data_IF_505699825427
#
_entry.id   IF_505699825427
#
_cell.length_a   1.000
_cell.length_b   1.000
_cell.length_c   1.000
_cell.angle_alpha   90.00
_cell.angle_beta   90.00
_cell.angle_gamma   90.00
#
_symmetry.space_group_name_H-M   'P 1'
#
loop_
_entity.id
_entity.type
_entity.pdbx_description
1 polymer ?
#
# COMPACT_ATOMS: atom_id res chain seq x y z
N UNK A 1 -16.26 7.52 -4.33
CA UNK A 1 -16.91 8.16 -5.79
C UNK A 1 -17.98 7.42 -5.89
N UNK A 2 -19.15 7.30 -6.62
CA UNK A 2 -20.12 6.45 -6.65
C UNK A 2 -19.43 5.29 -8.32
N UNK A 3 -18.63 4.13 -8.21
CA UNK A 3 -18.23 3.38 -9.58
C UNK A 3 -19.36 2.85 -10.11
N UNK A 4 -19.58 3.27 -11.29
CA UNK A 4 -20.65 2.88 -12.31
C UNK A 4 -20.83 1.13 -12.14
N UNK A 5 -22.07 0.65 -11.98
CA UNK A 5 -22.14 -0.71 -11.72
C UNK A 5 -21.80 -1.56 -12.80
N UNK A 6 -21.52 -1.08 -13.89
CA UNK A 6 -21.94 -2.04 -15.36
C UNK A 6 -19.97 -1.91 -15.07
N UNK A 7 -19.06 -0.95 -15.17
CA UNK A 7 -17.93 -1.22 -14.81
C UNK A 7 -17.12 -2.10 -13.88
N UNK A 8 -17.95 -1.93 -12.93
CA UNK A 8 -17.07 -3.47 -11.67
C UNK A 8 -17.72 -4.44 -12.59
N UNK A 9 -19.32 -4.77 -13.19
CA UNK A 9 -19.96 -6.10 -13.55
C UNK A 9 -18.09 -5.89 -14.27
N UNK A 10 -18.08 -5.51 -15.25
CA UNK A 10 -17.01 -6.10 -16.47
C UNK A 10 -15.50 -6.24 -15.75
N UNK A 11 -15.33 -5.89 -15.07
CA UNK A 11 -13.61 -5.91 -14.07
C UNK A 11 -14.04 -7.13 -13.22
N UNK A 12 -15.37 -7.55 -13.05
CA UNK A 12 -15.41 -9.00 -12.01
C UNK A 12 -16.34 -9.89 -12.68
N UNK A 13 -16.11 -10.73 -13.49
CA UNK A 13 -16.66 -11.04 -14.57
C UNK A 13 -17.25 -12.28 -13.28
N UNK A 14 -16.18 -13.24 -12.93
CA UNK A 14 -16.54 -14.30 -12.21
C UNK A 14 -17.73 -13.56 -10.31
N UNK A 15 -17.69 -13.21 -10.37
CA UNK A 15 -18.69 -12.41 -9.76
C UNK A 15 -20.15 -12.17 -9.82
N UNK A 16 -19.86 -11.60 -11.19
CA UNK A 16 -21.26 -11.66 -12.03
C UNK A 16 -21.62 -13.57 -12.45
N UNK A 17 -20.94 -14.34 -12.96
CA UNK A 17 -21.13 -15.37 -12.28
C UNK A 17 -21.98 -16.01 -10.92
N UNK A 18 -21.46 -15.95 -9.96
CA UNK A 18 -21.71 -15.95 -9.07
C UNK A 18 -23.17 -15.35 -8.51
N UNK A 19 -23.36 -14.15 -8.95
CA UNK A 19 -24.95 -13.44 -8.55
C UNK A 19 -25.86 -14.36 -9.87
N UNK A 20 -25.81 -14.02 -11.12
CA UNK A 20 -26.04 -14.65 -11.92
C UNK A 20 -26.56 -16.40 -11.58
N UNK A 21 -25.75 -17.18 -11.08
CA UNK A 21 -26.26 -18.44 -9.99
C UNK A 21 -26.73 -18.30 -9.08
N UNK A 22 -26.93 -17.35 -8.17
CA UNK A 22 -27.96 -17.29 -6.79
C UNK A 22 -29.33 -17.09 -7.19
N UNK A 23 -29.33 -16.10 -8.27
CA UNK A 23 -30.55 -15.46 -8.59
C UNK A 23 -31.21 -16.93 -9.36
N UNK A 24 -31.01 -18.19 -10.05
CA UNK A 24 -30.99 -19.14 -10.29
C UNK A 24 -31.79 -19.86 -9.24
N UNK A 25 -31.19 -20.24 -7.88
CA UNK A 25 -31.30 -20.73 -6.62
C UNK A 25 -32.60 -20.01 -5.77
N UNK A 26 -32.01 -18.59 -5.52
CA UNK A 26 -32.69 -18.02 -4.58
C UNK A 26 -33.57 -17.00 -4.85
N UNK A 27 -33.96 -17.03 -6.29
CA UNK A 27 -34.67 -15.73 -7.43
C UNK A 27 -34.30 -14.72 -7.12
N UNK A 28 -34.99 -14.05 -8.56
CA UNK A 28 -33.87 -12.80 -8.75
C UNK A 28 -34.48 -11.34 -7.96
N UNK A 29 -35.49 -11.71 -6.44
CA UNK A 29 -35.59 -10.28 -6.12
C UNK A 29 -34.97 -10.59 -4.95
N UNK A 30 -34.95 -11.82 -3.98
CA UNK A 30 -33.84 -11.93 -2.86
C UNK A 30 -32.29 -11.37 -3.70
N UNK A 31 -32.01 -12.15 -4.47
CA UNK A 31 -30.55 -11.51 -4.87
C UNK A 31 -30.29 -10.28 -5.41
N UNK A 32 -31.06 -9.36 -5.74
CA UNK A 32 -31.14 -8.25 -6.04
C UNK A 32 -31.11 -7.35 -4.64
N UNK A 33 -32.02 -7.72 -3.47
CA UNK A 33 -32.09 -7.24 -2.46
C UNK A 33 -30.53 -7.47 -1.33
N UNK A 34 -30.18 -8.35 -2.18
CA UNK A 34 -28.24 -8.75 -1.12
C UNK A 34 -27.77 -8.54 -1.86
N UNK A 35 -27.37 -8.08 -3.17
CA UNK A 35 -26.80 -7.77 -4.02
C UNK A 35 -26.69 -6.05 -3.53
N UNK A 36 -27.93 -5.37 -3.55
CA UNK A 36 -28.07 -4.04 -3.12
C UNK A 36 -27.75 -3.61 -1.23
N UNK A 37 -27.95 -4.52 -0.48
CA UNK A 37 -27.26 -4.27 1.05
C UNK A 37 -25.95 -4.44 0.81
N UNK A 38 -25.50 -5.17 0.39
CA UNK A 38 -23.67 -5.71 0.47
C UNK A 38 -23.32 -4.53 -0.46
N UNK A 39 -23.64 -3.51 -1.52
CA UNK A 39 -23.06 -2.68 -2.08
C UNK A 39 -23.44 -1.36 -1.46
N UNK A 40 -24.62 -1.32 -0.79
CA UNK A 40 -24.96 -0.29 0.38
C UNK A 40 -24.05 -0.44 1.96
N UNK A 41 -23.26 -1.58 2.42
CA UNK A 41 -22.77 -1.31 3.56
C UNK A 41 -21.62 -0.35 3.32
N UNK A 42 -21.25 0.29 4.22
CA UNK A 42 -19.95 1.10 4.11
C UNK A 42 -18.63 0.34 4.50
N UNK A 43 -17.99 0.38 3.72
CA UNK A 43 -16.60 -0.07 3.70
C UNK A 43 -15.66 0.55 4.57
N UNK A 44 -14.89 0.55 5.83
CA UNK A 44 -13.70 1.06 6.01
C UNK A 44 -13.00 1.54 5.00
N UNK A 45 -12.42 2.75 5.36
CA UNK A 45 -11.09 2.90 3.93
C UNK A 45 -9.46 3.23 4.98
N UNK A 46 -8.78 2.92 4.09
CA UNK A 46 -7.60 3.49 4.48
C UNK A 46 -7.13 1.68 5.21
N UNK A 47 -5.88 1.61 5.98
CA UNK A 47 -4.84 0.98 6.82
C UNK A 47 -3.81 1.03 7.06
N UNK A 48 -3.68 2.76 6.87
CA UNK A 48 -2.71 3.33 7.58
C UNK A 48 -3.02 4.56 8.82
N UNK A 49 -2.66 4.03 10.03
CA UNK A 49 -3.13 5.55 10.89
C UNK A 49 -1.89 5.40 11.70
N UNK A 50 -2.12 7.20 12.59
CA UNK A 50 -0.79 7.00 13.42
C UNK A 50 -2.19 7.81 14.46
N UNK A 51 -1.97 7.21 15.79
CA UNK A 51 -2.50 8.03 17.07
C UNK A 51 -1.96 7.59 18.15
N UNK A 52 -2.91 7.58 19.34
CA UNK A 52 -2.41 7.45 20.79
C UNK A 52 -3.20 6.28 21.46
N UNK A 53 -3.06 5.42 22.35
CA UNK A 53 -3.25 4.32 22.77
C UNK A 53 -4.36 4.83 23.58
N UNK A 54 -5.82 4.39 23.65
CA UNK A 54 -6.42 4.81 24.52
C UNK A 54 -7.38 3.41 25.72
N UNK A 55 -6.95 2.89 25.15
CA UNK A 55 -6.73 1.47 25.76
C UNK A 55 -6.14 -0.30 25.40
N UNK A 56 -5.35 -0.77 26.38
CA UNK A 56 -4.61 -1.62 26.11
C UNK A 56 -5.29 -2.37 27.33
N UNK A 57 -5.30 -3.70 26.49
CA UNK A 57 -5.40 -4.88 26.95
C UNK A 57 -4.06 -5.94 26.90
N UNK A 58 -3.77 -6.62 28.20
CA UNK A 58 -2.63 -7.72 27.88
C UNK A 58 -1.73 -7.48 26.78
N UNK A 59 -1.52 -6.59 26.31
CA UNK A 59 -0.42 -6.23 25.34
C UNK A 59 0.93 -5.97 25.21
N UNK A 60 1.03 -4.74 26.50
CA UNK A 60 2.46 -4.47 26.91
C UNK A 60 2.68 -2.91 26.42
N UNK A 61 1.38 -2.29 25.86
CA UNK A 61 1.42 -1.13 25.44
C UNK A 61 0.62 -0.16 26.58
N UNK A 62 1.58 0.95 26.36
CA UNK A 62 0.94 2.13 27.88
C UNK A 62 -0.11 2.63 26.73
N UNK A 63 -1.15 3.47 27.91
CA UNK A 63 -2.16 4.50 27.28
C UNK A 63 -1.55 5.74 27.54
N UNK A 64 -2.18 6.00 26.54
CA UNK A 64 -1.26 7.62 26.01
C UNK A 64 0.05 7.53 24.87
N UNK A 65 0.47 5.87 24.64
CA UNK A 65 1.90 5.60 23.67
C UNK A 65 1.42 6.38 22.46
N UNK A 66 2.33 7.26 21.90
CA UNK A 66 2.33 7.32 20.09
C UNK A 66 2.52 5.88 19.30
N UNK A 67 1.35 5.59 18.19
CA UNK A 67 1.67 4.28 17.89
C UNK A 67 0.88 4.92 16.01
N UNK A 68 1.78 3.94 14.99
CA UNK A 68 1.56 3.68 14.19
C UNK A 68 0.24 2.56 14.01
N UNK A 69 -0.42 1.94 13.32
CA UNK A 69 -1.54 0.91 12.55
C UNK A 69 -2.05 0.48 11.56
N UNK A 70 -2.15 -0.66 11.35
CA UNK A 70 -3.26 -0.77 10.17
C UNK A 70 -4.33 -0.71 10.13
N UNK A 71 -4.99 0.30 11.23
CA UNK A 71 -6.03 0.46 11.36
C UNK A 71 -6.88 1.11 10.03
N UNK A 72 -8.30 1.23 9.71
CA UNK A 72 -8.87 2.00 9.19
C UNK A 72 -8.43 3.56 9.34
N UNK A 73 -9.21 4.13 8.66
CA UNK A 73 -9.32 5.98 8.51
C UNK A 73 -10.60 5.95 9.24
N UNK A 74 -10.22 6.21 11.00
CA UNK A 74 -11.23 6.48 11.78
C UNK A 74 -10.69 7.29 12.83
N UNK A 75 -11.46 7.94 13.92
CA UNK A 75 -10.79 8.55 15.12
C UNK A 75 -10.71 7.59 15.87
N UNK A 76 -11.29 6.34 16.19
CA UNK A 76 -11.22 5.36 17.07
C UNK A 76 -10.98 3.90 16.06
N UNK A 77 -9.70 2.73 16.63
CA UNK A 77 -9.79 1.69 15.58
C UNK A 77 -9.27 0.74 16.19
N UNK A 78 -9.72 -0.18 16.44
CA UNK A 78 -9.55 -1.69 17.23
C UNK A 78 -8.73 -2.65 16.36
N UNK A 79 -6.93 -2.47 16.69
CA UNK A 79 -6.27 -3.07 16.09
C UNK A 79 -5.76 -4.59 16.95
N UNK A 80 -5.18 -5.28 16.57
CA UNK A 80 -4.56 -6.66 17.06
C UNK A 80 -3.20 -6.35 17.19
N UNK A 81 -2.40 -6.37 19.06
CA UNK A 81 -1.05 -6.13 18.89
C UNK A 81 0.03 -6.29 17.77
N UNK A 82 -0.24 -7.18 17.13
CA UNK A 82 0.75 -7.94 16.39
C UNK A 82 0.83 -7.03 14.87
N UNK A 83 -0.22 -5.90 14.25
CA UNK A 83 -0.37 -4.73 13.56
C UNK A 83 -0.23 -3.51 14.50
N UNK A 84 0.58 -3.20 15.38
CA UNK A 84 0.74 -1.79 15.96
C UNK A 84 2.13 -1.70 16.25
N UNK A 85 3.03 -0.78 16.10
CA UNK A 85 4.02 0.00 16.52
C UNK A 85 4.18 0.98 17.07
N UNK A 86 5.70 1.08 18.24
CA UNK A 86 5.27 2.36 19.11
C UNK A 86 6.15 3.25 18.23
N UNK A 87 5.80 4.50 17.91
CA UNK A 87 6.66 5.64 17.17
C UNK A 87 7.82 6.00 17.92
N UNK A 88 9.02 6.39 17.65
CA UNK A 88 10.21 6.74 18.20
C UNK A 88 10.20 8.61 18.50
N UNK A 89 10.64 9.11 19.92
CA UNK A 89 10.22 10.09 19.90
C UNK A 89 10.63 11.01 18.66
N UNK A 90 11.25 10.99 18.19
CA UNK A 90 12.49 11.06 17.01
C UNK A 90 11.74 11.73 16.11
N UNK A 91 10.78 10.75 15.46
CA UNK A 91 9.65 10.59 14.32
C UNK A 91 8.79 11.48 14.01
N UNK A 92 8.24 12.06 13.36
CA UNK A 92 6.98 12.70 13.39
C UNK A 92 5.69 11.76 13.07
N UNK A 93 4.58 12.48 13.20
CA UNK A 93 3.32 11.42 12.75
C UNK A 93 3.18 11.49 11.18
N UNK A 94 3.29 12.36 10.65
CA UNK A 94 3.54 12.33 9.06
C UNK A 94 4.82 11.14 8.40
N UNK A 95 5.74 10.80 8.84
CA UNK A 95 6.36 9.93 8.00
C UNK A 95 6.27 8.52 8.89
N UNK A 96 5.58 9.02 10.46
CA UNK A 96 5.68 7.46 10.40
C UNK A 96 4.23 6.95 10.06
N UNK A 97 3.26 7.82 9.35
CA UNK A 97 1.70 7.06 8.78
C UNK A 97 2.76 6.40 7.54
N UNK A 98 3.52 6.38 6.63
CA UNK A 98 4.53 5.85 6.08
C UNK A 98 4.87 4.58 6.14
N UNK A 99 5.03 3.83 8.00
CA UNK A 99 5.35 2.89 8.19
C UNK A 99 4.53 1.34 7.76
N UNK A 100 3.35 1.39 7.82
CA UNK A 100 2.66 0.30 6.99
C UNK A 100 3.28 0.12 5.27
N UNK A 101 2.65 0.97 4.68
CA UNK A 101 3.35 0.93 3.20
C UNK A 101 5.12 0.86 2.73
N UNK A 102 5.98 0.98 3.92
CA UNK A 102 7.03 0.64 4.23
C UNK A 102 7.01 -0.58 4.57
N UNK A 103 6.59 -1.14 5.18
CA UNK A 103 6.92 -2.64 5.58
C UNK A 103 6.31 -3.42 4.46
N UNK A 104 5.67 -2.64 3.37
CA UNK A 104 5.29 -3.61 2.20
C UNK A 104 6.54 -3.69 1.35
N UNK A 105 7.21 -2.59 1.19
CA UNK A 105 8.40 -2.27 0.38
C UNK A 105 9.19 -3.41 0.76
N UNK A 106 9.56 -3.14 2.08
CA UNK A 106 10.71 -3.66 2.90
C UNK A 106 10.18 -5.52 2.34
N UNK A 107 9.23 -5.94 2.38
CA UNK A 107 8.74 -7.32 1.91
C UNK A 107 9.88 -8.08 0.94
N UNK A 108 9.43 -6.67 0.06
CA UNK A 108 10.05 -6.95 -1.51
C UNK A 108 11.38 -7.34 -1.28
N UNK A 109 12.18 -6.12 -0.76
CA UNK A 109 13.57 -5.82 -0.37
C UNK A 109 14.35 -7.26 0.29
N UNK A 110 13.45 -8.00 1.37
CA UNK A 110 13.93 -8.82 2.51
C UNK A 110 13.95 -10.19 1.34
N UNK A 111 12.75 -10.44 0.42
CA UNK A 111 12.95 -11.57 -0.67
C UNK A 111 13.66 -11.67 -1.63
N UNK A 112 14.09 -10.21 -1.83
CA UNK A 112 15.24 -10.34 -2.60
C UNK A 112 16.80 -10.12 -2.35
N UNK A 113 16.76 -10.32 -1.04
CA UNK A 113 18.15 -9.79 -0.44
C UNK A 113 19.20 -9.41 -1.02
N UNK A 114 19.08 -8.01 -0.96
CA UNK A 114 20.14 -7.70 -1.52
C UNK A 114 21.75 -7.20 -0.89
N UNK A 115 22.54 -7.11 -1.63
CA UNK A 115 23.71 -6.79 -0.94
C UNK A 115 24.31 -5.44 -0.92
N UNK A 116 25.33 -4.63 -0.22
CA UNK A 116 25.54 -3.21 -0.35
C UNK A 116 26.40 -3.29 -1.82
N UNK A 117 25.83 -2.30 -2.59
CA UNK A 117 26.24 -1.92 -3.79
C UNK A 117 25.40 -2.43 -4.94
N UNK A 118 25.27 -3.04 -4.91
CA UNK A 118 24.57 -3.86 -5.86
C UNK A 118 23.28 -2.86 -6.36
N UNK A 119 23.06 -3.24 -8.12
CA UNK A 119 21.70 -2.23 -8.77
C UNK A 119 20.40 -2.61 -8.92
N UNK A 120 19.74 -2.44 -8.05
CA UNK A 120 18.20 -2.87 -7.68
C UNK A 120 17.28 -1.97 -8.74
N UNK A 121 16.95 -2.80 -9.85
CA UNK A 121 15.39 -2.46 -10.67
C UNK A 121 14.08 -1.91 -9.84
N UNK A 122 13.85 -0.85 -9.58
CA UNK A 122 12.12 -0.63 -9.29
C UNK A 122 11.33 -0.25 -10.38
N UNK A 123 10.68 -1.16 -11.22
CA UNK A 123 9.72 -0.50 -12.30
C UNK A 123 8.33 -0.35 -11.46
N UNK A 124 8.20 0.54 -11.86
CA UNK A 124 6.76 1.50 -11.26
C UNK A 124 7.17 2.58 -9.90
N UNK A 125 7.09 3.77 -10.13
CA UNK A 125 7.54 5.01 -9.02
C UNK A 125 6.41 5.64 -8.20
N UNK A 126 5.28 4.61 -8.37
CA UNK A 126 4.41 5.21 -7.14
C UNK A 126 4.77 4.78 -5.62
N UNK A 127 3.94 5.38 -4.78
CA UNK A 127 3.88 5.33 -3.25
C UNK A 127 4.65 4.58 -2.55
N UNK A 128 4.53 3.00 -3.37
CA UNK A 128 5.29 1.72 -3.04
C UNK A 128 6.64 1.92 -3.40
N UNK A 129 6.61 2.25 -4.54
CA UNK A 129 7.95 2.26 -6.02
C UNK A 129 9.09 3.22 -5.09
N UNK A 130 8.30 4.15 -4.57
CA UNK A 130 9.25 5.49 -4.23
C UNK A 130 9.77 5.26 -2.62
N UNK A 131 8.92 4.59 -2.22
CA UNK A 131 9.43 4.20 -0.84
C UNK A 131 10.64 3.18 -0.71
N UNK A 132 10.47 1.83 -1.78
CA UNK A 132 11.42 1.20 -1.60
C UNK A 132 12.86 1.40 -2.93
N UNK A 133 12.49 3.02 -3.36
CA UNK A 133 13.77 3.27 -3.33
C UNK A 133 14.72 4.33 -2.22
N UNK A 134 13.72 4.72 -1.68
CA UNK A 134 14.72 5.52 -0.33
C UNK A 134 15.06 4.05 0.56
N UNK A 135 14.54 3.05 0.81
CA UNK A 135 14.72 1.66 1.26
C UNK A 135 16.12 1.40 0.97
N UNK A 136 16.15 1.29 -0.43
CA UNK A 136 17.28 0.33 -0.89
C UNK A 136 18.65 1.53 -0.92
N UNK A 137 18.42 2.84 -1.25
CA UNK A 137 19.21 3.45 -0.87
C UNK A 137 19.87 3.95 0.25
N UNK A 138 19.24 3.73 1.30
CA UNK A 138 19.39 3.43 2.76
C UNK A 138 20.31 2.21 3.49
N UNK A 139 19.94 1.00 2.21
CA UNK A 139 20.86 0.01 2.78
C UNK A 139 22.22 -0.32 2.15
N UNK A 140 22.43 1.08 1.04
CA UNK A 140 23.67 1.07 0.09
C UNK A 140 23.63 0.65 -1.22
N UNK A 141 22.87 0.18 -1.63
CA UNK A 141 22.35 -0.11 -3.05
C UNK A 141 21.88 0.78 -3.79
N UNK A 142 22.80 0.82 -5.00
CA UNK A 142 22.56 1.41 -6.15
C UNK A 142 20.91 1.15 -6.95
N UNK A 143 20.20 2.43 -7.21
CA UNK A 143 18.60 2.19 -7.73
C UNK A 143 18.62 2.55 -8.83
N UNK A 144 18.12 1.48 -9.94
CA UNK A 144 17.30 2.51 -11.24
C UNK A 144 15.80 2.54 -11.31
N UNK A 145 15.17 3.18 -11.00
CA UNK A 145 13.92 3.21 -11.43
C UNK A 145 13.45 3.73 -12.64
N UNK A 146 11.82 2.86 -12.69
CA UNK A 146 11.27 2.99 -13.98
C UNK A 146 9.94 3.37 -14.12
N UNK A 147 9.76 3.99 -14.91
CA UNK A 147 8.38 4.86 -14.64
C UNK A 147 7.86 5.84 -16.20
N UNK A 148 6.58 5.56 -16.13
CA UNK A 148 6.09 6.66 -17.58
C UNK A 148 6.07 7.86 -17.34
N UNK A 149 5.62 8.56 -15.94
CA UNK A 149 5.47 9.32 -15.33
C UNK A 149 6.52 10.17 -14.99
N UNK A 150 7.34 11.43 -15.89
CA UNK A 150 8.18 12.06 -15.78
C UNK A 150 8.11 12.93 -14.25
N UNK A 151 6.95 12.87 -13.32
CA UNK A 151 7.06 13.38 -12.20
C UNK A 151 7.62 13.27 -11.36
N UNK A 152 7.04 11.57 -11.28
CA UNK A 152 7.81 10.50 -10.36
C UNK A 152 9.06 10.13 -10.56
N UNK A 153 9.42 10.22 -12.13
CA UNK A 153 10.97 9.78 -12.02
C UNK A 153 11.84 10.74 -11.90
N UNK A 154 11.29 12.16 -11.60
CA UNK A 154 12.29 13.26 -10.88
C UNK A 154 12.23 13.22 -9.45
N UNK A 155 10.92 12.83 -9.18
CA UNK A 155 10.64 12.46 -7.45
C UNK A 155 12.04 11.43 -6.95
N UNK A 156 12.35 10.19 -7.97
CA UNK A 156 13.07 9.20 -7.28
C UNK A 156 14.66 9.32 -7.75
N UNK A 157 14.54 10.41 -8.71
CA UNK A 157 16.50 11.06 -8.81
C UNK A 157 16.50 11.58 -7.22
N UNK A 158 15.42 12.65 -6.96
CA UNK A 158 15.49 13.41 -5.89
C UNK A 158 15.56 12.36 -4.27
N UNK A 159 15.40 11.12 -4.79
CA UNK A 159 16.02 10.24 -3.60
C UNK A 159 17.17 10.00 -3.75
N UNK A 160 18.03 9.81 -4.57
CA UNK A 160 19.20 9.26 -5.39
C UNK A 160 18.93 7.97 -6.46
N UNK A 161 18.29 7.99 -7.12
CA UNK A 161 18.11 7.30 -8.02
C UNK A 161 18.07 7.56 -8.91
N UNK A 162 19.16 6.72 -10.19
CA UNK A 162 19.07 6.72 -11.54
C UNK A 162 17.85 6.28 -11.98
N UNK A 163 17.18 7.24 -13.15
CA UNK A 163 15.54 6.81 -13.75
C UNK A 163 15.93 6.67 -15.12
N UNK A 164 14.96 5.56 -15.79
CA UNK A 164 14.24 5.89 -17.36
C UNK A 164 12.90 6.16 -17.06
N UNK A 165 12.98 7.17 -17.95
CA UNK A 165 11.50 7.85 -17.93
C UNK A 165 11.25 7.18 -19.21
N UNK A 166 10.01 6.53 -19.27
CA UNK A 166 9.75 5.59 -20.36
C UNK A 166 8.88 6.42 -21.62
N UNK A 167 8.52 7.71 -21.08
CA UNK A 167 7.64 8.80 -21.62
C UNK A 167 8.67 9.17 -22.69
N UNK A 168 10.03 9.53 -22.50
CA UNK A 168 10.98 9.60 -23.27
C UNK A 168 12.10 8.71 -24.33
N UNK A 169 11.90 7.60 -24.03
CA UNK A 169 12.53 6.47 -24.92
C UNK A 169 14.01 6.54 -24.35
N UNK A 170 14.14 6.77 -23.02
CA UNK A 170 15.36 6.70 -22.49
C UNK A 170 16.45 5.39 -22.45
N UNK A 171 17.26 5.36 -22.64
CA UNK A 171 18.09 4.34 -22.21
C UNK A 171 18.72 4.53 -21.28
N UNK A 172 18.84 3.25 -20.49
CA UNK A 172 19.22 3.06 -18.72
C UNK A 172 20.95 3.20 -18.75
N UNK A 173 21.16 3.85 -18.34
CA UNK A 173 22.94 4.38 -18.13
C UNK A 173 23.67 3.38 -17.66
N UNK A 174 23.01 2.36 -16.92
CA UNK A 174 23.59 1.02 -15.88
C UNK A 174 22.44 -0.39 -15.98
N UNK A 175 22.95 -1.26 -16.06
CA UNK A 175 22.67 -2.34 -15.59
C UNK A 175 22.20 -2.64 -14.17
N UNK A 176 20.67 -3.35 -14.09
CA UNK A 176 20.70 -3.83 -12.65
C UNK A 176 21.44 -5.42 -12.64
N UNK A 177 21.76 -5.89 -11.54
CA UNK A 177 22.21 -7.03 -10.92
C UNK A 177 20.55 -7.59 -10.19
N UNK A 178 19.55 -7.01 -9.88
CA UNK A 178 18.30 -7.66 -9.65
C UNK A 178 16.84 -6.63 -9.59
#
# INVERSE_FOLDING_TARGET
>A
GKANLIDKARSQPDKVKMVLGKAKTDGLLATYDAVKSKLDQPLPLGYCNVGRILEAINTGYEKGARVVSNGHHAEVVRVPKNLIACIPDEVDDESAAFTVLGAIAMQGIRLLNPTIGETVVVTGLGLIGLLTVQILKANGCRVLGIDFDSAKCELAKGFGAEVVDLSKEQEPLVMGDA
#
